data_IF_478475175391
#
_entry.id   IF_478475175391
#
_cell.length_a   1.000
_cell.length_b   1.000
_cell.length_c   1.000
_cell.angle_alpha   90.00
_cell.angle_beta   90.00
_cell.angle_gamma   90.00
#
_symmetry.space_group_name_H-M   'P 1'
#
loop_
_entity.id
_entity.type
_entity.pdbx_description
1 polymer ?
#
# COMPACT_ATOMS: atom_id res chain seq x y z
N UNK A 1 11.59 -62.11 38.76
CA UNK A 1 12.22 -61.52 37.25
C UNK A 1 11.90 -61.42 36.28
N UNK A 2 11.33 -60.48 36.07
CA UNK A 2 10.73 -59.93 34.99
C UNK A 2 11.66 -59.00 34.14
N UNK A 3 11.88 -59.83 32.58
CA UNK A 3 12.74 -59.29 31.79
C UNK A 3 11.99 -57.93 31.04
N UNK A 4 12.32 -56.68 30.79
CA UNK A 4 11.60 -55.55 30.30
C UNK A 4 12.79 -55.29 28.68
N UNK A 5 11.71 -55.64 28.11
CA UNK A 5 12.29 -55.67 26.44
C UNK A 5 12.20 -54.08 26.09
N UNK A 6 13.24 -53.21 25.94
CA UNK A 6 13.18 -51.48 25.50
C UNK A 6 13.37 -51.76 23.85
N UNK A 7 12.15 -51.46 23.19
CA UNK A 7 12.19 -51.70 21.88
C UNK A 7 12.45 -49.81 21.51
N UNK A 8 13.94 -50.18 20.94
CA UNK A 8 13.99 -48.58 19.73
C UNK A 8 13.68 -48.70 18.83
N UNK A 9 13.04 -47.71 18.89
CA UNK A 9 12.25 -46.77 17.58
C UNK A 9 13.32 -46.19 17.05
N UNK A 10 14.11 -46.84 15.65
CA UNK A 10 14.62 -45.73 14.93
C UNK A 10 13.67 -44.79 14.12
N UNK A 11 13.98 -43.81 14.70
CA UNK A 11 12.96 -42.49 13.87
C UNK A 11 13.82 -42.88 12.46
N UNK A 12 13.70 -42.74 11.04
CA UNK A 12 14.65 -42.43 9.98
C UNK A 12 14.06 -41.18 9.73
N UNK A 13 14.45 -39.89 9.62
CA UNK A 13 13.90 -38.82 9.15
C UNK A 13 14.53 -38.89 7.91
N UNK A 14 13.40 -39.07 7.24
CA UNK A 14 12.78 -38.44 5.79
C UNK A 14 13.48 -37.01 5.47
N UNK A 15 14.21 -36.72 5.30
CA UNK A 15 14.37 -35.67 4.57
C UNK A 15 13.90 -35.06 3.52
N UNK A 16 12.71 -34.46 3.22
CA UNK A 16 12.04 -34.09 2.18
C UNK A 16 12.91 -33.12 1.48
N UNK A 17 13.25 -32.66 0.12
CA UNK A 17 13.86 -32.09 -0.63
C UNK A 17 12.84 -30.70 -0.35
N UNK A 18 13.39 -29.90 0.55
CA UNK A 18 12.85 -28.54 0.41
C UNK A 18 12.84 -27.56 -1.28
N UNK A 19 11.38 -27.74 -1.74
CA UNK A 19 11.64 -27.12 -3.01
C UNK A 19 11.48 -26.03 -3.11
N UNK A 20 12.63 -25.24 -3.18
CA UNK A 20 12.66 -23.85 -3.46
C UNK A 20 11.96 -23.59 -4.35
N UNK A 21 10.70 -22.75 -4.30
CA UNK A 21 9.78 -22.16 -5.05
C UNK A 21 11.10 -20.89 -5.44
N UNK A 22 11.83 -20.89 -6.42
CA UNK A 22 12.53 -19.71 -6.94
C UNK A 22 11.49 -19.18 -7.16
N UNK A 23 11.04 -17.96 -6.95
CA UNK A 23 10.17 -16.53 -7.64
C UNK A 23 11.05 -15.91 -8.29
N UNK A 24 11.13 -16.74 -9.43
CA UNK A 24 11.65 -16.07 -10.67
C UNK A 24 10.42 -14.40 -10.96
N UNK A 25 11.23 -13.17 -10.19
CA UNK A 25 10.57 -12.14 -10.71
C UNK A 25 10.20 -12.39 -12.41
N UNK A 26 8.91 -12.27 -12.64
CA UNK A 26 8.44 -11.99 -13.97
C UNK A 26 9.10 -10.65 -14.61
N UNK A 27 9.99 -10.21 -15.00
CA UNK A 27 10.17 -8.93 -15.35
C UNK A 27 9.94 -8.84 -16.90
N UNK A 28 9.09 -9.68 -16.89
CA UNK A 28 8.07 -9.69 -18.59
C UNK A 28 7.09 -8.59 -18.74
N UNK A 29 8.23 -7.43 -19.13
CA UNK A 29 7.07 -6.56 -19.51
C UNK A 29 6.04 -6.55 -20.80
N UNK A 30 5.46 -6.40 -20.41
CA UNK A 30 3.74 -7.27 -21.14
C UNK A 30 3.75 -6.47 -22.45
N UNK A 31 4.97 -6.38 -22.99
CA UNK A 31 4.87 -5.81 -24.55
C UNK A 31 3.54 -5.62 -25.40
N UNK A 32 2.80 -6.49 -25.22
CA UNK A 32 1.73 -6.49 -26.02
C UNK A 32 0.09 -5.56 -25.48
N UNK A 33 0.26 -5.24 -24.05
CA UNK A 33 -0.77 -5.62 -23.78
C UNK A 33 -0.96 -3.70 -23.40
N UNK A 34 0.52 -3.03 -23.73
CA UNK A 34 0.38 -1.56 -23.45
C UNK A 34 0.19 -0.73 -24.96
N UNK A 35 -0.29 -1.30 -26.47
CA UNK A 35 0.14 -0.44 -27.39
C UNK A 35 -1.33 0.20 -27.48
N UNK A 36 -0.87 1.49 -27.30
CA UNK A 36 -2.13 2.80 -27.38
C UNK A 36 -2.13 3.19 -26.06
N UNK A 37 -1.48 2.97 -24.99
CA UNK A 37 -1.06 3.45 -24.14
C UNK A 37 -0.25 4.41 -23.29
N UNK A 38 -0.40 5.42 -23.01
CA UNK A 38 0.64 6.66 -22.71
C UNK A 38 0.72 6.00 -21.05
N UNK A 39 2.33 6.29 -20.65
CA UNK A 39 3.10 6.02 -18.98
C UNK A 39 2.90 7.13 -18.57
N UNK A 40 2.52 7.33 -17.44
CA UNK A 40 2.66 9.01 -16.42
C UNK A 40 3.01 8.22 -15.17
N UNK A 41 4.45 8.82 -14.36
CA UNK A 41 4.83 8.85 -13.17
C UNK A 41 4.21 10.04 -12.10
N UNK A 42 3.80 9.93 -11.16
CA UNK A 42 3.20 10.83 -10.11
C UNK A 42 4.10 10.26 -8.99
N UNK A 43 4.77 11.57 -8.26
CA UNK A 43 5.29 11.34 -6.96
C UNK A 43 4.92 12.10 -6.42
N UNK A 44 3.49 12.00 -4.93
CA UNK A 44 2.88 12.70 -4.42
C UNK A 44 3.44 12.13 -2.93
N UNK A 45 2.63 13.31 -1.70
CA UNK A 45 2.83 12.66 -0.05
C UNK A 45 1.49 12.85 0.47
N UNK A 46 0.95 11.64 1.03
CA UNK A 46 0.02 11.82 1.88
C UNK A 46 0.27 11.93 3.25
N UNK A 47 -0.12 12.42 4.41
CA UNK A 47 0.12 12.44 5.71
C UNK A 47 -1.25 12.25 6.45
N UNK A 48 -0.54 10.85 6.96
CA UNK A 48 -1.33 10.44 8.19
C UNK A 48 -1.28 10.98 9.40
N UNK A 49 -2.59 11.27 10.04
CA UNK A 49 -2.54 11.57 11.37
C UNK A 49 -3.63 10.24 11.80
N UNK A 50 -3.00 9.89 12.93
CA UNK A 50 -3.55 8.40 13.41
C UNK A 50 -4.42 9.45 14.62
N UNK A 51 -5.91 8.52 14.86
CA UNK A 51 -7.41 9.56 15.14
C UNK A 51 -7.55 10.85 14.43
N UNK A 52 -7.34 11.15 13.90
CA UNK A 52 -7.96 12.68 13.28
C UNK A 52 -8.08 12.32 11.98
N UNK A 53 -6.90 12.00 10.57
CA UNK A 53 -7.25 11.22 9.48
C UNK A 53 -7.27 9.94 9.28
N UNK A 54 -6.80 8.96 10.23
CA UNK A 54 -6.77 7.40 9.95
C UNK A 54 -7.54 6.97 11.33
N UNK A 55 -8.62 7.08 11.64
CA UNK A 55 -9.06 6.50 12.56
C UNK A 55 -9.79 4.95 12.74
N UNK A 56 -9.14 4.48 13.82
CA UNK A 56 -9.70 3.09 14.02
C UNK A 56 -11.48 2.96 13.96
N UNK A 57 -12.10 2.00 13.36
CA UNK A 57 -13.18 1.97 13.46
C UNK A 57 -13.85 0.39 13.80
N UNK A 58 -12.93 -0.54 14.09
CA UNK A 58 -12.88 -1.42 14.92
C UNK A 58 -11.48 -1.98 15.19
N UNK A 59 -11.73 -3.09 16.33
CA UNK A 59 -10.94 -3.59 17.06
C UNK A 59 -11.23 -5.05 17.24
N UNK A 60 -10.32 -6.02 16.97
CA UNK A 60 -10.58 -7.44 17.19
C UNK A 60 -10.12 -7.78 18.66
N UNK A 61 -8.93 -7.58 18.91
CA UNK A 61 -8.42 -7.90 20.10
C UNK A 61 -7.64 -6.06 20.99
N UNK A 62 -7.96 -5.95 22.35
CA UNK A 62 -7.26 -5.54 22.49
C UNK A 62 -5.55 -5.15 22.18
N UNK A 63 -4.65 -4.45 21.95
CA UNK A 63 -3.38 -4.32 21.84
C UNK A 63 -2.99 -2.46 21.67
N UNK A 64 -1.49 -2.21 22.08
CA UNK A 64 -1.20 -1.15 21.49
C UNK A 64 -0.93 -0.79 19.96
N UNK A 65 -1.25 0.15 19.48
CA UNK A 65 -1.70 0.61 18.46
C UNK A 65 -0.53 1.47 18.32
N UNK A 66 0.34 1.09 17.25
CA UNK A 66 1.90 1.81 17.44
C UNK A 66 2.05 2.61 16.07
N UNK A 67 2.88 3.20 15.83
CA UNK A 67 3.09 4.08 14.45
C UNK A 67 2.94 3.16 13.32
N UNK A 68 3.39 2.02 13.35
CA UNK A 68 3.78 0.96 12.40
C UNK A 68 3.07 -0.44 12.51
N UNK A 69 2.32 -0.46 13.61
CA UNK A 69 1.62 -1.88 13.98
C UNK A 69 0.50 -2.04 14.76
N UNK A 70 -0.45 -2.47 14.42
CA UNK A 70 -2.32 -2.59 14.98
C UNK A 70 -2.41 -3.63 15.49
N UNK A 71 -3.02 -4.40 16.22
CA UNK A 71 -3.62 -5.56 16.69
C UNK A 71 -4.44 -6.10 15.54
N UNK A 72 -3.93 -7.81 14.80
CA UNK A 72 -4.94 -8.22 13.54
C UNK A 72 -5.86 -8.08 14.26
N UNK A 73 -7.10 -7.41 12.62
CA UNK A 73 -8.31 -7.33 12.72
C UNK A 73 -8.72 -5.90 13.12
N UNK A 74 -7.98 -4.99 13.04
CA UNK A 74 -7.48 -3.92 13.46
C UNK A 74 -8.53 -3.03 11.80
N UNK A 75 -9.52 -2.20 12.00
CA UNK A 75 -10.34 -1.74 10.55
C UNK A 75 -10.18 -0.32 10.80
N UNK A 76 -9.28 0.45 9.79
CA UNK A 76 -9.19 2.31 10.39
C UNK A 76 -9.74 2.77 8.95
N UNK A 77 -10.19 3.57 9.41
CA UNK A 77 -10.93 4.54 7.76
C UNK A 77 -9.87 5.59 7.44
N UNK A 78 -9.49 6.04 6.74
CA UNK A 78 -8.61 6.96 5.61
C UNK A 78 -9.25 8.03 5.04
N UNK A 79 -8.86 9.22 5.40
CA UNK A 79 -8.85 10.53 4.81
C UNK A 79 -7.73 11.52 4.62
N UNK A 80 -6.43 11.09 4.22
CA UNK A 80 -5.39 11.97 4.22
C UNK A 80 -5.21 13.01 3.50
N UNK A 81 -4.72 14.29 2.95
CA UNK A 81 -4.36 15.18 2.72
C UNK A 81 -3.31 14.59 1.54
N UNK A 82 -3.14 14.99 0.76
CA UNK A 82 -2.46 14.70 -0.68
C UNK A 82 -1.17 15.98 -0.88
N UNK A 83 -0.26 16.19 -0.77
CA UNK A 83 0.41 17.13 -1.57
C UNK A 83 1.66 16.49 -2.17
N UNK A 84 1.99 18.09 -2.75
CA UNK A 84 3.07 17.63 -3.94
C UNK A 84 4.42 17.24 -2.95
N UNK A 85 4.65 17.80 -1.78
CA UNK A 85 5.84 17.25 -1.46
C UNK A 85 5.69 17.25 0.23
N UNK A 86 6.83 16.54 1.02
CA UNK A 86 6.56 15.79 2.49
C UNK A 86 6.17 16.71 3.13
N UNK A 87 5.78 18.05 2.98
CA UNK A 87 5.47 19.49 3.74
C UNK A 87 4.35 19.39 3.75
N UNK A 88 3.20 19.01 4.83
CA UNK A 88 1.99 19.44 4.58
C UNK A 88 1.43 20.81 4.34
N UNK A 89 2.12 21.67 4.97
CA UNK A 89 1.63 23.32 4.31
C UNK A 89 2.07 23.31 2.87
N UNK A 90 2.93 22.37 1.78
CA UNK A 90 3.22 22.59 0.76
C UNK A 90 1.56 22.35 0.08
N UNK A 91 1.54 22.90 -1.60
CA UNK A 91 0.38 22.72 -2.46
C UNK A 91 -0.33 21.70 -2.09
N UNK A 92 -1.81 21.37 -1.86
CA UNK A 92 -2.47 20.22 -1.60
C UNK A 92 -3.32 19.80 -3.35
N UNK A 93 -3.05 18.46 -3.39
CA UNK A 93 -3.20 17.70 -4.91
C UNK A 93 -4.84 16.99 -4.78
N UNK A 94 -5.39 16.83 -3.30
CA UNK A 94 -6.45 16.08 -2.98
C UNK A 94 -5.96 15.17 -1.79
N UNK A 95 -7.00 14.14 -1.92
CA UNK A 95 -6.88 12.79 -0.63
C UNK A 95 -7.13 11.24 -1.45
N UNK A 96 -6.06 11.04 -0.32
CA UNK A 96 -6.40 9.74 0.25
C UNK A 96 -7.50 9.01 0.83
N UNK A 97 -7.93 8.42 0.17
CA UNK A 97 -9.22 7.88 1.53
C UNK A 97 -9.45 6.25 0.62
N UNK A 98 -10.38 5.81 2.24
CA UNK A 98 -10.49 4.27 1.92
C UNK A 98 -10.37 3.63 3.20
N UNK A 99 -9.78 2.21 3.16
CA UNK A 99 -10.34 1.30 4.08
C UNK A 99 -8.84 0.48 4.67
N UNK A 100 -8.43 0.66 5.52
CA UNK A 100 -6.85 -0.72 5.95
C UNK A 100 -7.41 -1.32 6.82
N UNK A 101 -7.12 -2.69 7.09
CA UNK A 101 -7.39 -3.59 7.89
C UNK A 101 -6.32 -4.59 7.80
N UNK A 102 -5.98 -4.72 9.25
CA UNK A 102 -4.68 -5.48 9.50
C UNK A 102 -4.86 -6.50 9.28
N UNK A 103 -3.99 -7.24 8.64
CA UNK A 103 -3.84 -8.42 8.03
C UNK A 103 -2.97 -9.47 8.24
N UNK A 104 -1.90 -8.89 9.33
CA UNK A 104 -0.80 -9.74 10.08
C UNK A 104 -1.05 -10.32 11.51
N UNK A 105 0.08 -11.18 12.06
CA UNK A 105 -0.20 -11.20 13.33
C UNK A 105 0.99 -10.25 14.11
N UNK A 106 1.84 -9.75 13.18
CA UNK A 106 2.45 -8.94 13.09
C UNK A 106 2.46 -7.76 13.50
N UNK A 107 0.95 -7.13 13.01
CA UNK A 107 0.70 -5.81 12.92
C UNK A 107 0.92 -4.81 11.47
N UNK A 108 2.04 -5.33 10.59
CA UNK A 108 2.82 -4.47 9.80
C UNK A 108 2.01 -4.58 8.37
N UNK A 109 1.45 -5.58 8.00
CA UNK A 109 0.65 -5.80 7.15
C UNK A 109 -1.02 -5.64 6.91
N UNK A 110 -1.38 -4.86 6.19
CA UNK A 110 -2.41 -4.52 5.72
C UNK A 110 -2.91 -4.72 4.45
N UNK A 111 -4.08 -5.20 4.77
CA UNK A 111 -5.01 -4.42 3.26
C UNK A 111 -5.87 -3.81 2.64
N UNK A 112 -5.59 -3.13 2.18
CA UNK A 112 -6.19 -1.99 2.01
C UNK A 112 -6.83 -1.56 0.64
N UNK A 113 -8.28 -1.03 0.64
CA UNK A 113 -8.74 0.00 -0.11
C UNK A 113 -8.67 1.39 -0.55
N UNK A 114 -7.90 1.75 -1.17
CA UNK A 114 -7.28 3.22 -1.09
C UNK A 114 -7.79 4.01 -2.30
N UNK A 115 -9.06 4.96 -2.59
CA UNK A 115 -9.15 6.13 -3.61
C UNK A 115 -7.77 7.17 -3.30
N UNK A 116 -7.15 7.67 -4.60
CA UNK A 116 -6.61 8.67 -4.59
C UNK A 116 -7.05 9.45 -4.99
N UNK A 117 -8.02 10.77 -4.55
CA UNK A 117 -8.67 11.83 -5.46
C UNK A 117 -7.98 12.79 -5.48
N UNK A 118 -7.47 13.30 -6.94
CA UNK A 118 -6.73 14.45 -7.31
C UNK A 118 -7.50 15.58 -7.77
N UNK A 119 -7.53 16.69 -7.46
CA UNK A 119 -8.50 17.71 -7.97
C UNK A 119 -7.65 19.11 -8.22
N UNK A 120 -6.91 19.24 -9.48
CA UNK A 120 -5.81 20.46 -9.53
C UNK A 120 -6.40 21.19 -10.44
N UNK A 121 -7.38 21.43 -10.69
CA UNK A 121 -7.78 22.56 -11.76
C UNK A 121 -8.26 23.54 -12.09
N UNK A 122 -7.66 23.87 -10.09
CA UNK A 122 -7.76 25.06 -9.50
C UNK A 122 -6.05 25.04 -9.07
N UNK A 123 -4.98 25.22 -9.59
CA UNK A 123 -3.49 24.69 -8.61
C UNK A 123 -3.39 25.60 -7.83
N UNK A 124 -2.95 25.18 -7.16
CA UNK A 124 -2.23 25.82 -5.93
C UNK A 124 -0.89 26.37 -6.45
N UNK A 125 -0.43 27.33 -5.64
CA UNK A 125 1.29 27.88 -5.95
C UNK A 125 2.10 26.62 -5.56
N UNK A 126 3.37 26.86 -6.57
CA UNK A 126 3.57 25.12 -6.27
C UNK A 126 3.19 24.12 -6.76
N UNK A 127 2.28 23.96 -7.20
CA UNK A 127 2.01 22.53 -8.16
C UNK A 127 2.63 22.67 -9.50
N UNK A 128 3.08 21.99 -9.42
CA UNK A 128 4.18 21.93 -10.85
C UNK A 128 3.02 21.36 -12.15
N UNK A 129 3.80 21.93 -13.40
CA UNK A 129 2.53 22.10 -14.47
C UNK A 129 2.23 20.43 -14.83
N UNK A 130 2.96 19.63 -14.76
CA UNK A 130 2.53 18.11 -14.82
C UNK A 130 1.80 17.46 -14.01
N UNK A 131 1.25 18.15 -13.00
CA UNK A 131 -0.19 18.15 -12.02
C UNK A 131 -1.16 19.05 -12.35
N UNK A 132 -0.74 20.05 -12.98
CA UNK A 132 -2.17 20.92 -12.97
C UNK A 132 -3.19 20.50 -14.03
N UNK A 133 -4.25 20.63 -13.53
CA UNK A 133 -5.06 20.43 -14.31
C UNK A 133 -6.07 18.96 -14.35
N UNK A 134 -5.27 18.11 -13.59
CA UNK A 134 -5.90 17.04 -13.20
C UNK A 134 -6.71 16.93 -12.30
N UNK A 135 -8.30 16.22 -12.77
CA UNK A 135 -9.13 15.75 -11.50
C UNK A 135 -9.86 14.60 -12.35
N UNK A 136 -9.64 13.63 -11.31
CA UNK A 136 -10.15 12.06 -10.96
C UNK A 136 -9.78 11.12 -10.09
N UNK A 137 -9.67 10.04 -10.03
CA UNK A 137 -9.37 8.98 -8.91
C UNK A 137 -8.72 7.97 -9.86
N UNK A 138 -8.08 7.38 -8.73
CA UNK A 138 -6.80 6.28 -9.33
C UNK A 138 -7.31 5.11 -7.66
N UNK A 139 -7.96 4.02 -7.59
CA UNK A 139 -8.70 3.20 -6.98
C UNK A 139 -7.03 2.24 -7.09
N UNK A 140 -6.64 2.19 -5.67
CA UNK A 140 -5.40 0.96 -5.33
C UNK A 140 -5.61 -0.33 -4.40
N UNK A 141 -5.21 -1.19 -4.38
CA UNK A 141 -6.24 -2.62 -4.05
C UNK A 141 -4.98 -3.81 -3.42
N UNK A 142 -4.89 -4.10 -2.69
CA UNK A 142 -3.62 -4.94 -2.01
C UNK A 142 -3.20 -5.03 -0.98
N UNK A 143 -2.33 -5.81 -0.28
CA UNK A 143 -1.71 -6.10 0.84
C UNK A 143 -0.32 -4.91 1.25
N UNK A 144 -0.72 -4.23 1.99
CA UNK A 144 0.39 -2.78 2.11
C UNK A 144 1.36 -3.29 3.31
N UNK A 145 2.61 -3.25 2.93
CA UNK A 145 3.56 -3.57 3.89
C UNK A 145 4.03 -2.14 4.36
N UNK A 146 3.80 -1.76 5.56
CA UNK A 146 4.45 -0.55 6.62
C UNK A 146 5.58 -0.58 6.19
N UNK A 147 6.51 -1.57 6.46
CA UNK A 147 8.11 -1.41 6.38
C UNK A 147 9.15 -1.81 5.40
N UNK A 148 7.95 -2.70 4.26
CA UNK A 148 8.89 -3.01 3.38
C UNK A 148 8.26 -2.85 1.99
N UNK A 149 8.47 -1.56 1.71
CA UNK A 149 7.44 -1.17 0.59
C UNK A 149 7.38 -2.24 -0.84
N UNK A 150 6.26 -2.73 -1.16
CA UNK A 150 5.94 -3.31 -2.66
C UNK A 150 5.14 -2.14 -3.43
N UNK A 151 5.24 -2.79 -4.60
CA UNK A 151 4.34 -2.06 -6.03
C UNK A 151 2.56 -3.00 -5.41
N UNK A 152 1.94 -2.12 -5.56
CA UNK A 152 0.33 -1.91 -5.23
C UNK A 152 -0.42 -2.36 -7.02
N UNK A 153 -1.32 -3.06 -6.89
CA UNK A 153 -1.99 -2.95 -8.46
C UNK A 153 -2.82 -1.60 -8.28
N UNK A 154 -2.92 -1.05 -9.47
CA UNK A 154 -3.91 0.27 -9.78
C UNK A 154 -5.26 -0.82 -10.63
N UNK A 155 -6.43 -0.34 -9.98
CA UNK A 155 -7.38 -1.68 -10.55
C UNK A 155 -8.34 -0.94 -11.19
N UNK A 156 -8.15 0.70 -11.50
CA UNK A 156 -8.73 1.29 -12.52
C UNK A 156 -8.60 3.18 -11.25
N UNK A 157 -9.79 3.88 -12.44
CA UNK A 157 -9.71 5.22 -11.95
C UNK A 157 -11.22 6.20 -12.50
N UNK A 158 -11.12 7.10 -12.48
CA UNK A 158 -11.88 7.89 -13.23
C UNK A 158 -11.59 9.49 -13.79
N UNK A 159 -12.17 10.13 -14.60
CA UNK A 159 -11.41 11.86 -14.86
C UNK A 159 -10.46 11.31 -15.43
N UNK A 160 -9.35 12.28 -15.31
CA UNK A 160 -7.79 12.02 -16.06
C UNK A 160 -7.50 10.71 -16.01
N UNK A 161 -8.13 9.80 -15.26
CA UNK A 161 -7.06 8.84 -14.36
C UNK A 161 -8.11 7.25 -15.58
N UNK A 162 -9.11 7.95 -16.16
CA UNK A 162 -10.15 6.85 -16.56
C UNK A 162 -9.45 5.46 -16.90
N UNK A 163 -10.23 4.55 -16.96
CA UNK A 163 -9.36 3.33 -17.03
C UNK A 163 -7.67 3.24 -16.99
N UNK A 164 -7.48 3.76 -15.81
CA UNK A 164 -5.77 3.74 -15.26
C UNK A 164 -5.73 2.13 -15.09
N UNK A 165 -4.38 1.53 -14.97
CA UNK A 165 -3.97 0.96 -14.88
C UNK A 165 -2.70 1.16 -14.35
N UNK A 166 -1.87 0.09 -13.87
CA UNK A 166 -0.31 0.03 -13.53
C UNK A 166 -0.24 -0.59 -11.84
N UNK A 167 0.53 0.74 -11.08
CA UNK A 167 1.16 -0.12 -10.44
C UNK A 167 1.42 1.22 -8.85
N UNK A 168 1.13 1.19 -7.65
CA UNK A 168 1.31 2.25 -6.88
C UNK A 168 2.31 1.69 -5.82
N UNK A 169 3.39 2.74 -5.32
CA UNK A 169 4.04 2.18 -3.93
C UNK A 169 3.86 3.00 -3.12
N UNK A 170 3.70 2.55 -1.93
CA UNK A 170 3.35 3.65 -0.66
C UNK A 170 4.88 3.31 0.20
N UNK A 171 5.97 4.53 0.14
CA UNK A 171 7.16 4.36 0.56
C UNK A 171 7.22 5.49 2.08
N UNK A 172 7.67 4.70 3.01
CA UNK A 172 7.44 5.32 4.57
C UNK A 172 8.24 6.71 4.53
N UNK A 173 8.48 7.84 4.43
CA UNK A 173 9.13 8.59 4.51
C UNK A 173 9.65 9.30 6.52
N UNK A 174 8.53 9.68 6.75
CA UNK A 174 8.68 9.68 8.05
C UNK A 174 7.45 9.50 9.07
N UNK A 175 7.75 8.01 9.93
CA UNK A 175 6.96 7.64 10.82
C UNK A 175 7.38 7.87 11.75
N UNK A 176 6.22 8.99 12.74
CA UNK A 176 6.39 9.71 14.15
C UNK A 176 5.23 9.25 14.85
N UNK A 177 5.32 9.07 16.19
CA UNK A 177 3.76 8.69 17.06
C UNK A 177 2.87 9.51 16.45
N UNK A 178 1.86 9.38 15.94
CA UNK A 178 0.57 10.00 15.31
C UNK A 178 0.67 10.68 14.48
N UNK A 179 2.00 11.05 13.43
CA UNK A 179 2.19 11.93 12.63
C UNK A 179 3.14 11.06 11.69
N UNK A 180 2.21 10.51 10.07
CA UNK A 180 3.17 9.89 9.62
C UNK A 180 3.36 10.19 7.91
N UNK A 181 4.19 10.27 7.50
CA UNK A 181 4.17 10.95 6.06
C UNK A 181 4.84 9.86 4.77
N UNK A 182 3.64 9.78 3.85
CA UNK A 182 4.32 8.42 3.08
C UNK A 182 4.21 9.28 1.82
N UNK A 183 5.28 8.82 1.07
CA UNK A 183 5.37 9.05 -0.55
C UNK A 183 4.29 7.80 -1.52
N UNK A 184 3.99 8.28 -2.31
CA UNK A 184 3.17 7.35 -2.65
C UNK A 184 3.54 7.39 -4.33
N UNK A 185 4.56 6.44 -4.78
CA UNK A 185 4.78 6.59 -6.09
C UNK A 185 3.87 5.79 -6.90
N UNK A 186 3.36 6.30 -8.12
CA UNK A 186 2.19 5.47 -9.40
C UNK A 186 2.91 5.65 -10.14
N UNK A 187 2.75 4.48 -11.08
CA UNK A 187 3.15 4.10 -12.37
C UNK A 187 1.99 3.99 -13.01
N UNK A 188 1.41 4.68 -13.62
CA UNK A 188 0.24 5.01 -14.55
C UNK A 188 0.06 5.01 -15.91
N UNK A 189 -0.76 3.68 -16.10
CA UNK A 189 -0.95 3.31 -17.95
C UNK A 189 -2.34 3.77 -18.06
N UNK A 190 -2.56 4.75 -19.22
CA UNK A 190 -3.50 5.33 -19.32
C UNK A 190 -3.80 5.23 -20.99
N UNK A 191 -5.34 5.07 -21.72
CA UNK A 191 -5.66 5.06 -22.82
C UNK A 191 -4.98 6.34 -23.48
N UNK A 192 -4.45 6.48 -24.85
CA UNK A 192 -3.61 7.31 -25.33
C UNK A 192 -4.64 8.34 -26.08
#
# INVERSE_FOLDING_TARGET
MRRTVVAFLLLTSLAAPLLEVQYAAATAKPRHMLHGMRRQQLHVFFHDRLNVTDVLMAEHAPGPITQTAAPYGSIFCVNDHMTVTEDPESALLGHVTGLSTTASFDGVTYFCTFTVAINTTKPQHGTPAHLSGLEGTINIFGLVNVITPKPHAISGGTGSFLMAQGTATIVPIDVRTFKQVYRLDLDVYLPA
#
